data_IF_113526181822
#
_entry.id   IF_113526181822
#
_cell.length_a   1.000
_cell.length_b   1.000
_cell.length_c   1.000
_cell.angle_alpha   90.00
_cell.angle_beta   90.00
_cell.angle_gamma   90.00
#
_symmetry.space_group_name_H-M   'P 1'
#
loop_
_entity.id
_entity.type
_entity.pdbx_description
1 polymer ?
#
# COMPACT_ATOMS: atom_id res chain seq x y z
N UNK A 1 -25.89 14.73 -2.92
CA UNK A 1 -26.42 13.59 -1.42
C UNK A 1 -26.79 12.07 -2.16
N UNK A 2 -25.62 11.69 -1.61
CA UNK A 2 -25.64 10.03 -1.78
C UNK A 2 -25.19 9.65 -0.17
N UNK A 3 -26.95 8.73 0.07
CA UNK A 3 -26.52 7.86 0.98
C UNK A 3 -26.27 6.61 0.58
N UNK A 4 -24.89 5.94 0.30
CA UNK A 4 -24.39 4.92 0.54
C UNK A 4 -24.50 3.95 1.95
N UNK A 5 -25.57 3.68 2.06
CA UNK A 5 -25.48 2.45 2.95
C UNK A 5 -25.20 1.10 2.73
N UNK A 6 -23.72 0.69 2.47
CA UNK A 6 -22.46 -0.02 2.52
C UNK A 6 -22.23 -0.86 3.89
N UNK A 7 -23.15 -2.09 4.23
CA UNK A 7 -23.38 -2.66 4.97
C UNK A 7 -21.57 -3.02 4.95
N UNK A 8 -20.84 -2.75 5.78
CA UNK A 8 -19.43 -3.67 6.43
C UNK A 8 -19.53 -4.80 5.96
N UNK A 9 -19.23 -5.68 4.80
CA UNK A 9 -19.57 -7.32 4.99
C UNK A 9 -18.30 -7.95 5.52
N UNK A 10 -16.93 -6.89 5.71
CA UNK A 10 -15.57 -7.29 5.97
C UNK A 10 -14.87 -6.20 6.80
N UNK A 11 -14.25 -7.13 8.05
CA UNK A 11 -13.32 -5.79 8.28
C UNK A 11 -12.35 -6.70 8.80
N UNK A 12 -10.71 -5.75 8.55
CA UNK A 12 -9.57 -6.85 8.87
C UNK A 12 -8.56 -5.31 9.51
N UNK A 13 -7.44 -5.86 9.93
CA UNK A 13 -6.23 -4.50 10.19
C UNK A 13 -5.80 -5.24 9.26
N UNK A 14 -5.66 -6.18 8.63
CA UNK A 14 -4.53 -6.90 7.97
C UNK A 14 -4.94 -6.45 6.58
N UNK A 15 -4.23 -5.88 5.65
CA UNK A 15 -4.19 -5.28 4.13
C UNK A 15 -4.44 -6.88 3.38
N UNK A 16 -3.78 -7.74 3.54
CA UNK A 16 -3.45 -8.78 2.49
C UNK A 16 -5.15 -9.43 2.79
N UNK A 17 -5.86 -9.72 4.03
CA UNK A 17 -6.82 -10.28 4.02
C UNK A 17 -8.01 -9.27 3.48
N UNK A 18 -7.83 -8.07 3.85
CA UNK A 18 -8.62 -6.92 3.05
C UNK A 18 -8.74 -6.94 1.57
N UNK A 19 -7.63 -6.92 1.02
CA UNK A 19 -7.16 -7.05 -0.78
C UNK A 19 -7.63 -8.50 -1.25
N UNK A 20 -7.44 -9.72 -0.07
CA UNK A 20 -8.23 -11.14 -0.52
C UNK A 20 -9.91 -11.29 -0.69
N UNK A 21 -10.36 -10.59 0.32
CA UNK A 21 -11.85 -10.20 0.73
C UNK A 21 -11.97 -9.39 -1.03
N UNK A 22 -11.48 -8.61 -1.12
CA UNK A 22 -12.14 -7.66 -2.20
C UNK A 22 -11.97 -8.72 -3.95
N UNK A 23 -11.06 -9.39 -4.02
CA UNK A 23 -10.78 -10.52 -5.02
C UNK A 23 -11.74 -11.43 -4.77
N UNK A 24 -12.26 -11.58 -3.62
CA UNK A 24 -13.13 -13.10 -4.03
C UNK A 24 -14.93 -12.25 -4.01
N UNK A 25 -14.89 -11.08 -3.85
CA UNK A 25 -16.04 -10.49 -4.25
C UNK A 25 -16.83 -10.03 -3.05
N UNK A 26 -16.53 -9.68 -2.23
CA UNK A 26 -16.63 -8.75 -0.57
C UNK A 26 -17.20 -7.55 -1.03
N UNK A 27 -16.59 -6.61 -2.42
CA UNK A 27 -16.94 -5.51 -2.79
C UNK A 27 -15.90 -4.10 -2.41
N UNK A 28 -16.07 -3.41 -2.17
CA UNK A 28 -14.93 -2.47 -2.48
C UNK A 28 -14.45 -1.94 -1.45
N UNK A 29 -12.67 -1.78 -1.60
CA UNK A 29 -12.03 -1.44 -0.50
C UNK A 29 -10.91 -0.33 -0.75
N UNK A 30 -10.31 0.16 -0.09
CA UNK A 30 -8.93 1.28 -0.16
C UNK A 30 -8.05 0.66 0.11
N UNK A 31 -7.10 0.23 -1.31
CA UNK A 31 -6.31 -0.66 -1.44
C UNK A 31 -5.17 0.28 -1.69
N UNK A 32 -3.29 0.08 -0.81
CA UNK A 32 -2.61 0.70 -1.95
C UNK A 32 -1.91 -0.32 -3.31
N UNK A 33 -1.51 0.90 -4.31
CA UNK A 33 -1.29 0.28 -5.51
C UNK A 33 -0.85 -0.81 -5.78
N UNK A 34 0.68 -1.07 -5.10
CA UNK A 34 1.46 -1.59 -5.18
C UNK A 34 1.35 -3.52 -4.62
N UNK A 35 0.06 -3.62 -4.26
CA UNK A 35 -0.49 -4.34 -3.87
C UNK A 35 -1.63 -5.16 -4.57
N UNK A 36 -2.11 -4.27 -5.52
CA UNK A 36 -3.41 -4.64 -6.27
C UNK A 36 -3.13 -4.32 -8.09
N UNK A 37 -1.32 -4.05 -8.28
CA UNK A 37 -0.78 -3.50 -9.39
C UNK A 37 -0.71 -4.81 -10.67
N UNK A 38 -0.68 -5.62 -10.02
CA UNK A 38 -0.47 -7.45 -10.94
C UNK A 38 -1.50 -7.68 -10.63
N UNK A 39 -2.73 -7.08 -10.20
CA UNK A 39 -4.02 -8.56 -9.58
C UNK A 39 -5.43 -8.44 -11.18
N UNK A 40 -5.10 -8.70 -11.91
CA UNK A 40 -6.50 -8.45 -13.06
C UNK A 40 -7.58 -8.98 -12.66
N UNK A 41 -7.63 -8.89 -11.85
CA UNK A 41 -9.35 -9.77 -10.74
C UNK A 41 -10.00 -8.65 -10.24
N UNK A 42 -9.29 -7.46 -10.34
CA UNK A 42 -9.30 -6.14 -9.16
C UNK A 42 -9.62 -4.90 -10.45
N UNK A 43 -10.11 -3.69 -10.44
CA UNK A 43 -9.83 -2.59 -11.19
C UNK A 43 -10.62 -1.40 -10.21
N UNK A 44 -9.82 -0.26 -10.79
CA UNK A 44 -9.75 0.79 -9.67
C UNK A 44 -11.06 1.47 -10.21
N UNK A 45 -11.74 1.91 -9.28
CA UNK A 45 -12.54 2.47 -8.86
C UNK A 45 -12.48 4.12 -8.62
N UNK A 46 -13.32 5.24 -9.15
CA UNK A 46 -12.78 6.63 -8.32
C UNK A 46 -11.43 7.21 -8.49
N UNK A 47 -10.78 6.69 -8.88
CA UNK A 47 -9.41 6.93 -9.35
C UNK A 47 -9.27 9.18 -9.58
N UNK A 48 -9.94 9.04 -10.50
CA UNK A 48 -10.35 10.05 -10.91
C UNK A 48 -10.56 11.45 -9.50
N UNK A 49 -11.13 10.80 -8.67
CA UNK A 49 -12.02 11.41 -7.64
C UNK A 49 -11.88 11.10 -6.38
N UNK A 50 -10.96 10.30 -5.87
CA UNK A 50 -10.29 9.88 -4.57
C UNK A 50 -8.72 9.64 -5.05
N UNK A 51 -7.36 10.28 -4.17
CA UNK A 51 -6.36 9.51 -4.19
C UNK A 51 -6.02 9.44 -2.42
N UNK A 52 -5.41 8.40 -2.14
CA UNK A 52 -4.39 8.62 -0.71
C UNK A 52 -3.29 8.21 -0.77
N UNK A 53 -2.71 8.96 -0.46
CA UNK A 53 -0.96 9.42 -0.53
C UNK A 53 -0.06 8.56 0.85
N UNK A 54 0.02 7.41 0.72
CA UNK A 54 0.88 7.02 2.19
C UNK A 54 2.06 7.66 1.89
N UNK A 55 2.81 7.80 3.36
CA UNK A 55 4.52 8.43 3.88
C UNK A 55 4.67 6.92 4.58
N UNK A 56 5.98 6.64 3.54
CA UNK A 56 6.48 5.47 4.22
C UNK A 56 8.08 6.13 4.77
N UNK A 57 8.17 5.52 6.00
CA UNK A 57 9.13 5.61 6.90
C UNK A 57 10.60 4.74 6.98
N UNK A 58 11.79 4.60 6.77
CA UNK A 58 12.79 4.09 7.31
C UNK A 58 13.09 4.51 8.76
N UNK A 59 13.53 3.52 9.68
CA UNK A 59 13.65 3.50 10.78
C UNK A 59 15.05 3.22 11.14
N UNK A 60 16.06 3.24 11.67
CA UNK A 60 17.04 2.95 12.47
C UNK A 60 17.77 2.93 13.66
N UNK A 61 17.93 2.29 14.49
CA UNK A 61 18.59 2.88 15.79
C UNK A 61 19.45 3.74 15.98
N UNK A 62 19.87 5.02 16.35
CA UNK A 62 20.64 5.61 16.02
C UNK A 62 21.87 5.71 16.54
N UNK A 63 22.26 4.31 17.48
CA UNK A 63 23.88 3.77 17.52
C UNK A 63 23.61 3.07 16.56
N UNK A 64 22.97 2.00 15.75
CA UNK A 64 23.17 1.44 14.50
C UNK A 64 23.33 1.98 13.43
N UNK A 65 23.20 3.29 13.16
CA UNK A 65 23.05 3.88 12.17
C UNK A 65 24.43 4.03 11.12
N UNK A 66 25.45 4.06 11.91
CA UNK A 66 26.91 3.68 11.53
C UNK A 66 27.38 2.50 11.18
N UNK A 67 26.65 1.19 11.70
CA UNK A 67 27.28 -0.24 11.34
C UNK A 67 27.11 -0.42 10.18
N UNK A 68 28.47 -0.93 9.52
CA UNK A 68 28.45 -1.18 8.02
C UNK A 68 26.97 -2.04 7.18
N UNK A 69 27.11 -3.66 8.12
CA UNK A 69 25.91 -4.26 7.27
C UNK A 69 24.15 -3.49 7.70
N UNK A 70 24.32 -2.85 8.40
CA UNK A 70 22.41 -1.72 8.60
C UNK A 70 23.00 -0.89 7.05
N UNK A 71 24.09 0.06 7.10
CA UNK A 71 23.80 0.69 6.74
C UNK A 71 23.92 0.57 5.08
N UNK A 72 24.35 -0.88 4.73
CA UNK A 72 24.33 -1.52 3.73
C UNK A 72 22.75 -2.04 3.06
N UNK A 73 22.14 -2.57 4.05
CA UNK A 73 21.11 -2.69 3.94
C UNK A 73 19.88 -1.51 3.88
N UNK A 74 20.08 -0.15 4.82
CA UNK A 74 19.78 1.04 4.80
C UNK A 74 19.76 1.64 3.12
N UNK A 75 20.93 1.85 2.59
CA UNK A 75 21.32 2.07 1.22
C UNK A 75 20.44 1.19 0.22
N UNK A 76 20.49 -0.10 0.11
CA UNK A 76 19.58 -0.99 -0.81
C UNK A 76 18.51 -0.53 -0.95
N UNK A 77 17.53 -0.77 0.69
CA UNK A 77 16.21 -0.18 0.09
C UNK A 77 15.88 0.91 -0.30
N UNK A 78 16.48 1.85 0.22
CA UNK A 78 16.24 3.65 -0.14
C UNK A 78 16.36 3.74 -1.40
N UNK A 79 17.62 2.92 -2.20
CA UNK A 79 17.69 2.84 -3.62
C UNK A 79 16.27 2.04 -4.54
N UNK A 80 16.11 0.63 -3.36
CA UNK A 80 15.07 0.28 -4.49
C UNK A 80 13.70 1.09 -4.03
N UNK A 81 13.52 1.37 -2.88
CA UNK A 81 12.34 2.82 -2.29
C UNK A 81 12.28 4.07 -3.86
N UNK A 82 13.37 4.25 -4.30
CA UNK A 82 13.71 5.52 -4.86
C UNK A 82 13.21 5.05 -6.48
N UNK A 83 13.66 3.70 -6.66
CA UNK A 83 13.37 3.20 -7.90
C UNK A 83 11.87 2.88 -8.26
N UNK A 84 11.15 1.87 -7.15
CA UNK A 84 9.67 1.68 -6.95
C UNK A 84 8.86 3.32 -6.63
N UNK A 85 9.62 4.33 -6.88
CA UNK A 85 8.40 4.95 -6.62
C UNK A 85 6.85 5.54 -6.73
N UNK A 86 7.33 5.28 -8.02
CA UNK A 86 5.60 5.53 -8.63
C UNK A 86 4.44 4.38 -8.16
N UNK A 87 5.12 3.30 -8.15
CA UNK A 87 4.42 2.56 -7.71
C UNK A 87 4.00 2.30 -6.29
N UNK A 88 5.08 2.93 -4.97
CA UNK A 88 4.42 3.33 -4.10
C UNK A 88 3.70 4.37 -3.89
N UNK A 89 3.98 5.45 -4.33
CA UNK A 89 2.97 6.81 -4.42
C UNK A 89 1.35 6.33 -5.56
N UNK A 90 1.60 5.77 -5.73
CA UNK A 90 0.19 5.73 -6.48
C UNK A 90 -0.22 6.24 -7.61
N UNK A 91 0.65 6.45 -8.14
CA UNK A 91 0.72 7.38 -9.40
C UNK A 91 1.52 6.81 -10.25
#
# INVERSE_FOLDING_TARGET
MIWCIARRCFRSNSILAQQIAVSTGAGLAILPRFLVHDKPDLQEVLGDQVSFTHTFWMLTLVDLQHEPKIKLVWDFLRKQADVQQALLMGT
#
